data_IF_243260639177
#
_entry.id   IF_243260639177
#
_cell.length_a   1.000
_cell.length_b   1.000
_cell.length_c   1.000
_cell.angle_alpha   90.00
_cell.angle_beta   90.00
_cell.angle_gamma   90.00
#
_symmetry.space_group_name_H-M   'P 1'
#
loop_
_entity.id
_entity.type
_entity.pdbx_description
1 polymer ?
#
# COMPACT_ATOMS: atom_id res chain seq x y z
N UNK A 1 18.99 5.88 10.16
CA UNK A 1 18.06 6.80 9.74
C UNK A 1 18.13 6.52 7.99
N UNK A 2 16.73 5.92 7.48
CA UNK A 2 16.31 5.86 6.36
C UNK A 2 16.71 6.80 5.27
N UNK A 3 17.62 6.40 4.56
CA UNK A 3 17.83 7.30 3.32
C UNK A 3 16.11 7.92 2.27
N UNK A 4 16.46 9.12 1.79
CA UNK A 4 15.90 9.61 0.98
C UNK A 4 15.44 8.52 -0.31
N UNK A 5 14.19 8.68 -1.04
CA UNK A 5 13.66 7.82 -1.78
C UNK A 5 14.56 7.42 -3.33
N UNK A 6 14.46 8.87 -3.22
CA UNK A 6 15.43 9.88 -4.58
C UNK A 6 16.83 9.55 -4.56
N UNK A 7 17.02 9.24 -3.47
CA UNK A 7 19.16 8.59 -3.59
C UNK A 7 19.15 7.13 -3.72
N UNK A 8 17.67 6.10 -3.14
CA UNK A 8 18.32 4.85 -3.77
C UNK A 8 17.53 4.26 -4.48
N UNK A 9 16.85 5.36 -5.60
CA UNK A 9 16.32 5.47 -7.30
C UNK A 9 17.36 5.61 -7.74
N UNK A 10 18.27 7.00 -7.59
CA UNK A 10 19.36 6.92 -8.22
C UNK A 10 20.57 6.04 -8.31
N UNK A 11 20.76 5.32 -6.78
CA UNK A 11 21.33 3.98 -6.93
C UNK A 11 21.56 3.23 -7.41
N UNK A 12 20.12 2.21 -7.53
CA UNK A 12 19.28 1.41 -8.21
C UNK A 12 19.58 1.55 -9.98
N UNK A 13 19.13 2.69 -10.19
CA UNK A 13 19.76 3.32 -11.59
C UNK A 13 20.77 3.11 -11.76
N UNK A 14 21.91 3.68 -11.44
CA UNK A 14 23.22 3.72 -11.57
C UNK A 14 24.08 2.38 -11.55
N UNK A 15 23.83 1.36 -10.63
CA UNK A 15 24.04 0.07 -10.36
C UNK A 15 23.54 -0.70 -11.68
N UNK A 16 22.28 -0.36 -12.04
CA UNK A 16 21.64 -1.12 -13.37
C UNK A 16 22.18 -0.62 -14.47
N UNK A 17 22.44 0.56 -14.73
CA UNK A 17 23.62 0.89 -15.94
C UNK A 17 24.73 0.60 -15.86
N UNK A 18 25.47 0.34 -15.10
CA UNK A 18 26.68 0.51 -14.54
C UNK A 18 27.35 -1.25 -14.93
N UNK A 19 25.96 -2.21 -14.53
CA UNK A 19 25.78 -3.61 -14.89
C UNK A 19 25.78 -3.81 -16.77
N UNK A 20 24.94 -3.07 -17.16
CA UNK A 20 24.69 -3.05 -18.42
C UNK A 20 25.86 -2.54 -19.22
N UNK A 21 26.37 -1.19 -19.13
CA UNK A 21 27.27 -0.70 -19.58
C UNK A 21 28.82 -1.83 -19.54
N UNK A 22 29.00 -2.17 -18.19
CA UNK A 22 30.39 -3.61 -18.43
C UNK A 22 30.00 -4.55 -19.16
N UNK A 23 28.81 -4.96 -19.32
CA UNK A 23 28.93 -6.28 -19.99
C UNK A 23 28.77 -5.78 -21.54
N UNK A 24 28.06 -5.02 -21.98
CA UNK A 24 28.59 -4.22 -23.33
C UNK A 24 29.91 -3.86 -23.66
N UNK A 25 30.90 -3.50 -22.75
CA UNK A 25 32.07 -3.32 -22.85
C UNK A 25 32.50 -4.04 -22.71
N UNK A 26 32.40 -5.56 -22.29
CA UNK A 26 33.00 -6.50 -22.43
C UNK A 26 33.06 -6.94 -23.86
N UNK A 27 31.81 -7.12 -23.81
CA UNK A 27 31.55 -7.66 -25.23
C UNK A 27 32.15 -7.24 -26.66
N UNK A 28 31.62 -5.85 -26.28
CA UNK A 28 32.82 -4.96 -28.05
C UNK A 28 34.12 -4.94 -27.52
N UNK A 29 34.77 -5.55 -26.44
CA UNK A 29 36.22 -5.67 -26.01
C UNK A 29 36.09 -7.15 -26.50
N UNK A 30 36.21 -7.99 -26.75
CA UNK A 30 35.83 -9.26 -27.06
C UNK A 30 36.08 -9.00 -28.23
N UNK A 31 34.63 -8.87 -29.07
CA UNK A 31 34.88 -8.54 -30.60
C UNK A 31 35.63 -8.23 -31.14
N UNK A 32 36.01 -6.88 -30.47
CA UNK A 32 37.32 -5.98 -31.67
C UNK A 32 38.65 -6.35 -31.44
N UNK A 33 38.79 -7.79 -30.03
CA UNK A 33 39.45 -8.28 -30.34
C UNK A 33 40.15 -9.28 -31.08
N UNK A 34 38.89 -10.39 -31.29
CA UNK A 34 38.58 -10.99 -32.26
C UNK A 34 38.76 -10.87 -33.45
N UNK A 35 38.12 -9.59 -33.97
CA UNK A 35 38.12 -8.44 -35.16
C UNK A 35 39.77 -8.27 -35.61
N UNK A 36 40.59 -7.59 -34.55
CA UNK A 36 41.82 -7.94 -35.01
C UNK A 36 43.20 -9.08 -35.17
N UNK A 37 42.57 -9.92 -34.46
CA UNK A 37 42.90 -11.68 -34.43
C UNK A 37 42.49 -11.98 -35.96
N UNK A 38 41.52 -11.45 -36.48
CA UNK A 38 41.14 -12.44 -37.74
C UNK A 38 41.92 -11.44 -38.89
N UNK A 39 41.85 -9.83 -38.26
CA UNK A 39 42.60 -9.24 -39.33
C UNK A 39 44.00 -9.91 -39.71
N UNK A 40 44.63 -10.14 -38.60
CA UNK A 40 45.89 -10.72 -38.29
C UNK A 40 46.48 -11.57 -39.90
N UNK A 41 45.60 -12.55 -39.33
CA UNK A 41 45.82 -13.87 -40.03
C UNK A 41 45.28 -14.22 -41.62
N UNK A 42 44.50 -13.20 -41.65
CA UNK A 42 44.06 -12.83 -43.23
C UNK A 42 45.15 -12.22 -43.61
N UNK A 43 45.94 -11.42 -43.52
CA UNK A 43 46.77 -10.52 -43.76
C UNK A 43 47.96 -11.34 -43.73
N UNK A 44 48.32 -12.31 -43.21
CA UNK A 44 49.28 -13.53 -42.85
C UNK A 44 49.27 -14.65 -44.15
N UNK A 45 47.54 -14.77 -44.47
CA UNK A 45 47.56 -15.65 -45.26
C UNK A 45 47.35 -14.91 -46.77
N UNK A 46 47.16 -13.63 -46.99
CA UNK A 46 47.34 -13.18 -48.05
C UNK A 46 48.71 -12.85 -48.57
N UNK A 47 50.07 -12.48 -47.51
CA UNK A 47 50.81 -12.32 -47.86
C UNK A 47 51.40 -13.83 -48.30
N UNK A 48 51.64 -14.75 -47.92
CA UNK A 48 51.39 -16.03 -47.83
C UNK A 48 51.37 -16.77 -49.86
N UNK A 49 49.91 -16.52 -49.72
CA UNK A 49 49.31 -16.68 -50.68
C UNK A 49 50.07 -15.84 -51.95
N UNK A 50 50.66 -14.78 -51.83
CA UNK A 50 50.98 -13.96 -52.34
C UNK A 50 52.95 -14.46 -53.44
N UNK A 51 53.31 -15.16 -52.62
CA UNK A 51 54.81 -15.42 -52.29
C UNK A 51 54.68 -17.08 -52.62
N UNK A 52 53.84 -17.85 -52.02
CA UNK A 52 53.63 -19.46 -52.56
C UNK A 52 54.14 -19.80 -53.76
N UNK A 53 53.43 -18.88 -55.16
CA UNK A 53 53.41 -19.40 -55.98
C UNK A 53 55.16 -18.88 -57.24
N UNK A 54 55.62 -17.74 -56.33
CA UNK A 54 57.10 -17.39 -56.56
C UNK A 54 58.32 -18.53 -55.73
N UNK A 55 58.02 -18.99 -54.79
CA UNK A 55 58.76 -19.82 -54.12
C UNK A 55 58.29 -21.55 -55.02
N UNK A 56 56.79 -21.51 -55.17
CA UNK A 56 56.98 -22.95 -55.28
C UNK A 56 57.02 -23.21 -57.13
N UNK A 57 57.53 -21.87 -57.89
CA UNK A 57 57.95 -22.05 -59.69
C UNK A 57 59.31 -22.91 -59.45
N UNK A 58 60.43 -22.37 -58.68
CA UNK A 58 61.82 -21.95 -59.22
C UNK A 58 62.55 -23.62 -58.24
N UNK A 59 63.15 -24.47 -58.91
CA UNK A 59 64.42 -24.73 -58.69
C UNK A 59 65.55 -25.31 -58.31
N UNK A 60 65.98 -24.17 -59.21
CA UNK A 60 67.30 -23.90 -59.30
C UNK A 60 68.11 -22.93 -58.48
N UNK A 61 68.90 -23.53 -57.60
CA UNK A 61 70.03 -21.86 -56.84
C UNK A 61 70.25 -20.82 -57.56
N UNK A 62 70.40 -20.57 -58.13
CA UNK A 62 71.00 -19.27 -59.22
C UNK A 62 69.43 -18.46 -59.00
N UNK A 63 68.37 -18.79 -59.29
CA UNK A 63 67.07 -17.87 -59.30
C UNK A 63 66.68 -17.60 -57.68
N UNK A 64 67.54 -18.47 -56.68
CA UNK A 64 67.07 -18.32 -54.99
C UNK A 64 68.28 -16.66 -54.68
N UNK A 65 69.36 -16.84 -55.59
CA UNK A 65 70.10 -15.17 -54.99
C UNK A 65 68.87 -14.10 -55.41
N UNK A 66 68.22 -14.26 -56.24
CA UNK A 66 67.48 -12.93 -57.18
C UNK A 66 65.98 -13.03 -56.20
N UNK A 67 65.37 -14.08 -55.73
CA UNK A 67 64.30 -14.16 -54.99
C UNK A 67 64.68 -13.55 -53.23
N UNK A 68 65.83 -14.08 -52.76
CA UNK A 68 66.81 -13.15 -51.75
C UNK A 68 66.69 -11.74 -51.58
N UNK A 69 66.79 -11.12 -52.66
CA UNK A 69 66.60 -9.57 -52.82
C UNK A 69 64.88 -9.26 -53.48
N UNK A 70 64.61 -10.11 -53.43
CA UNK A 70 63.21 -10.05 -53.40
C UNK A 70 62.54 -9.78 -52.37
N UNK A 71 62.71 -10.86 -51.80
CA UNK A 71 62.31 -11.00 -49.88
C UNK A 71 62.93 -9.71 -49.19
N UNK A 72 64.33 -9.25 -48.99
CA UNK A 72 64.67 -8.37 -48.34
C UNK A 72 63.80 -7.25 -49.00
N UNK A 73 63.47 -6.82 -49.94
CA UNK A 73 62.66 -5.33 -50.09
C UNK A 73 61.16 -5.42 -50.16
N UNK A 74 60.66 -6.76 -49.61
CA UNK A 74 59.88 -7.03 -49.11
C UNK A 74 59.36 -6.85 -47.78
N UNK A 75 60.75 -7.01 -46.84
CA UNK A 75 60.88 -6.61 -45.61
C UNK A 75 60.89 -5.44 -45.41
N UNK A 76 59.74 -5.17 -44.67
CA UNK A 76 60.48 -3.81 -43.80
C UNK A 76 61.06 -2.69 -43.09
N UNK A 77 62.30 -1.50 -43.22
CA UNK A 77 62.81 -1.84 -42.14
C UNK A 77 62.28 -1.77 -41.04
N UNK A 78 61.07 -1.23 -40.37
CA UNK A 78 60.81 -1.58 -38.91
C UNK A 78 60.44 -3.14 -38.52
N UNK A 79 60.78 -4.41 -39.63
CA UNK A 79 61.07 -5.97 -39.59
C UNK A 79 59.52 -6.33 -38.43
N UNK A 80 58.42 -5.25 -39.04
CA UNK A 80 56.61 -5.71 -38.40
C UNK A 80 56.43 -6.98 -39.43
N UNK A 81 56.97 -7.23 -40.86
CA UNK A 81 56.80 -8.29 -41.19
C UNK A 81 58.14 -9.03 -41.61
N UNK A 82 58.29 -10.10 -41.11
CA UNK A 82 59.50 -11.08 -41.20
C UNK A 82 59.00 -12.35 -42.06
N UNK A 83 59.87 -12.89 -42.86
CA UNK A 83 60.50 -14.07 -43.81
C UNK A 83 60.80 -14.87 -43.58
N UNK A 84 60.55 -16.35 -43.16
CA UNK A 84 62.03 -16.95 -43.16
C UNK A 84 61.41 -18.70 -44.03
N UNK A 85 62.53 -19.37 -44.95
CA UNK A 85 62.81 -20.21 -45.32
C UNK A 85 63.48 -21.30 -44.68
N UNK A 86 62.84 -22.29 -43.87
CA UNK A 86 63.57 -23.13 -42.83
C UNK A 86 63.69 -24.29 -43.94
N UNK A 87 64.90 -25.09 -43.73
CA UNK A 87 65.54 -26.05 -45.21
C UNK A 87 66.67 -26.18 -44.75
N UNK A 88 67.23 -27.81 -44.77
CA UNK A 88 68.45 -28.23 -44.27
C UNK A 88 69.15 -27.76 -45.16
N UNK A 89 69.34 -27.62 -46.12
CA UNK A 89 70.26 -26.33 -47.34
C UNK A 89 70.17 -25.41 -47.20
N UNK A 90 71.64 -25.04 -46.96
CA UNK A 90 71.93 -23.40 -46.86
C UNK A 90 71.60 -22.72 -48.02
N UNK A 91 71.69 -23.53 -49.42
CA UNK A 91 71.82 -22.74 -50.64
C UNK A 91 70.14 -22.49 -50.40
N UNK A 92 69.36 -22.67 -49.74
CA UNK A 92 67.65 -23.09 -50.40
C UNK A 92 67.09 -22.13 -48.90
N UNK A 93 68.05 -21.31 -47.77
CA UNK A 93 67.58 -21.23 -46.78
C UNK A 93 67.39 -19.30 -46.56
N UNK A 94 66.29 -18.62 -45.94
CA UNK A 94 66.24 -17.61 -45.90
C UNK A 94 65.78 -16.76 -44.48
N UNK A 95 66.09 -15.65 -44.02
CA UNK A 95 65.41 -15.00 -42.73
C UNK A 95 66.46 -15.78 -41.51
N UNK A 96 67.43 -16.43 -42.08
CA UNK A 96 68.29 -16.70 -40.78
C UNK A 96 67.96 -17.47 -39.31
N UNK A 97 68.79 -17.83 -38.51
CA UNK A 97 67.77 -18.80 -37.52
C UNK A 97 66.82 -18.27 -36.79
N UNK A 98 65.62 -18.82 -36.22
CA UNK A 98 64.50 -18.56 -35.43
C UNK A 98 64.62 -17.27 -34.14
N UNK A 99 64.49 -15.89 -34.30
CA UNK A 99 64.67 -15.37 -32.92
C UNK A 99 64.09 -15.58 -31.64
N UNK A 100 63.35 -16.67 -31.91
CA UNK A 100 63.10 -17.13 -30.32
C UNK A 100 63.86 -18.61 -29.85
N UNK A 101 64.89 -18.69 -30.71
CA UNK A 101 66.10 -19.66 -30.81
C UNK A 101 65.55 -21.42 -30.92
N UNK A 102 64.58 -20.89 -31.34
CA UNK A 102 63.67 -22.08 -31.25
C UNK A 102 64.07 -23.27 -32.70
N UNK A 103 64.14 -24.21 -32.90
CA UNK A 103 63.28 -25.43 -34.10
C UNK A 103 62.03 -25.53 -34.62
N UNK A 104 62.15 -24.64 -35.81
CA UNK A 104 60.57 -24.20 -36.13
C UNK A 104 60.45 -25.90 -37.33
N UNK A 105 61.50 -26.01 -37.87
CA UNK A 105 61.83 -27.19 -39.33
C UNK A 105 60.78 -28.60 -39.04
N UNK A 106 60.49 -28.83 -38.04
CA UNK A 106 59.45 -29.87 -37.53
C UNK A 106 58.54 -29.51 -36.96
N UNK A 107 57.30 -28.22 -37.04
CA UNK A 107 56.29 -28.23 -36.54
C UNK A 107 54.97 -28.07 -37.53
N UNK A 108 54.15 -28.40 -37.29
CA UNK A 108 53.08 -28.58 -39.14
C UNK A 108 53.06 -27.24 -38.76
N UNK A 109 52.32 -27.64 -40.20
CA UNK A 109 51.21 -26.29 -40.97
C UNK A 109 50.35 -25.55 -40.14
N UNK A 110 50.08 -24.25 -39.95
CA UNK A 110 49.19 -23.66 -39.10
C UNK A 110 49.97 -22.09 -38.88
N UNK A 111 49.21 -21.11 -37.50
CA UNK A 111 49.25 -20.40 -36.56
C UNK A 111 50.14 -20.26 -35.70
N UNK A 112 51.26 -19.86 -35.44
CA UNK A 112 52.03 -19.70 -34.10
C UNK A 112 52.37 -18.25 -33.62
N UNK A 113 52.41 -18.39 -32.09
CA UNK A 113 52.54 -17.15 -31.73
C UNK A 113 54.42 -17.32 -31.03
N UNK A 114 54.85 -16.30 -31.69
CA UNK A 114 56.61 -16.12 -31.34
C UNK A 114 56.34 -15.81 -30.18
N UNK A 115 57.10 -15.52 -29.42
CA UNK A 115 57.93 -14.70 -28.23
C UNK A 115 58.98 -14.24 -28.92
N UNK A 116 59.46 -12.55 -28.68
CA UNK A 116 60.76 -12.20 -29.16
C UNK A 116 61.00 -11.75 -27.57
N UNK A 117 62.44 -11.52 -27.06
CA UNK A 117 62.59 -10.90 -26.37
C UNK A 117 62.55 -9.41 -25.91
N UNK A 118 62.61 -9.15 -27.21
CA UNK A 118 62.78 -7.52 -27.63
C UNK A 118 61.34 -6.53 -28.27
N UNK A 119 60.19 -7.60 -27.36
CA UNK A 119 59.20 -7.21 -27.79
C UNK A 119 58.11 -7.49 -26.33
N UNK A 120 57.18 -6.62 -26.34
CA UNK A 120 55.92 -6.33 -25.51
C UNK A 120 55.10 -7.49 -26.17
N UNK A 121 54.56 -7.75 -27.16
CA UNK A 121 53.98 -8.53 -27.69
C UNK A 121 53.87 -9.82 -28.61
N UNK A 122 53.72 -10.71 -28.81
CA UNK A 122 54.06 -11.86 -29.80
C UNK A 122 54.01 -11.54 -30.87
N UNK A 123 54.79 -11.87 -31.99
CA UNK A 123 54.66 -11.88 -33.46
C UNK A 123 53.62 -13.46 -33.67
N UNK A 124 52.51 -13.12 -34.79
CA UNK A 124 51.90 -14.43 -34.93
C UNK A 124 52.48 -14.58 -36.45
N UNK A 125 52.67 -15.95 -36.34
CA UNK A 125 53.69 -16.46 -37.32
C UNK A 125 52.56 -17.64 -38.33
N UNK A 126 52.04 -17.60 -39.38
CA UNK A 126 51.88 -18.67 -40.18
C UNK A 126 53.03 -19.61 -41.06
N UNK A 127 53.01 -20.64 -40.56
CA UNK A 127 54.04 -21.68 -41.45
C UNK A 127 53.27 -22.63 -42.58
N UNK A 128 53.44 -22.82 -43.60
CA UNK A 128 53.33 -23.98 -44.39
C UNK A 128 54.40 -24.34 -44.93
N UNK A 129 54.04 -25.51 -45.52
CA UNK A 129 55.00 -26.66 -45.77
C UNK A 129 54.76 -26.54 -47.52
N UNK A 130 55.85 -26.10 -48.13
CA UNK A 130 55.69 -26.39 -49.90
C UNK A 130 56.47 -27.47 -50.29
N UNK A 131 55.86 -28.24 -51.34
CA UNK A 131 56.66 -30.00 -51.54
C UNK A 131 57.85 -29.59 -52.21
N UNK A 132 58.89 -30.75 -52.34
CA UNK A 132 60.02 -30.66 -53.42
C UNK A 132 59.84 -30.41 -54.85
N UNK A 133 60.61 -29.97 -55.36
CA UNK A 133 60.49 -29.98 -57.25
C UNK A 133 61.86 -30.02 -57.47
N UNK A 134 61.85 -30.47 -58.44
CA UNK A 134 63.16 -30.91 -59.12
C UNK A 134 64.46 -31.72 -57.67
N UNK A 135 65.25 -30.63 -58.01
CA UNK A 135 66.28 -30.41 -57.29
C UNK A 135 66.23 -29.49 -55.72
N UNK A 136 65.10 -28.94 -55.70
CA UNK A 136 64.55 -28.40 -54.53
C UNK A 136 64.10 -29.02 -53.92
N UNK A 137 64.77 -29.72 -52.02
CA UNK A 137 64.37 -30.38 -51.27
C UNK A 137 62.85 -29.75 -50.71
N UNK A 138 61.65 -30.33 -49.91
CA UNK A 138 60.51 -29.57 -48.98
C UNK A 138 61.15 -28.72 -48.45
N UNK A 139 60.64 -27.35 -47.82
CA UNK A 139 60.91 -26.61 -47.01
C UNK A 139 59.78 -25.99 -46.56
N UNK A 140 59.73 -25.41 -45.45
CA UNK A 140 58.62 -24.71 -44.69
C UNK A 140 59.24 -23.01 -45.06
N UNK A 141 57.79 -22.58 -45.36
CA UNK A 141 57.46 -20.78 -45.73
C UNK A 141 56.68 -20.64 -44.37
N UNK A 142 57.61 -19.68 -43.88
CA UNK A 142 56.95 -19.12 -42.41
C UNK A 142 57.10 -17.39 -42.62
N UNK A 143 55.87 -16.77 -42.73
CA UNK A 143 55.86 -15.28 -42.11
C UNK A 143 55.10 -14.69 -41.20
N UNK A 144 55.93 -14.01 -40.39
CA UNK A 144 55.68 -13.02 -39.37
C UNK A 144 55.37 -11.37 -39.45
N UNK A 145 54.31 -12.11 -38.74
CA UNK A 145 53.44 -10.19 -38.37
C UNK A 145 53.60 -10.00 -37.10
N UNK A 146 53.94 -8.20 -36.88
CA UNK A 146 54.10 -7.70 -35.33
C UNK A 146 52.31 -7.93 -34.98
N UNK A 147 52.23 -8.02 -33.46
CA UNK A 147 50.76 -7.92 -33.39
C UNK A 147 50.93 -6.80 -32.37
N UNK A 148 51.72 -6.08 -32.03
CA UNK A 148 51.91 -4.80 -31.13
C UNK A 148 50.73 -3.83 -31.56
N UNK A 149 50.62 -3.67 -32.99
CA UNK A 149 50.20 -2.27 -33.57
C UNK A 149 48.47 -2.98 -33.17
N UNK A 150 47.89 -3.40 -33.35
CA UNK A 150 46.96 -4.49 -32.89
C UNK A 150 46.09 -4.88 -31.84
N UNK A 151 47.28 -4.75 -30.33
CA UNK A 151 47.29 -4.69 -29.35
C UNK A 151 47.27 -3.15 -28.53
N UNK A 152 47.82 -2.48 -29.53
CA UNK A 152 47.72 -0.81 -28.86
C UNK A 152 46.27 -0.55 -29.30
N UNK A 153 45.73 -0.45 -30.43
CA UNK A 153 44.80 -0.13 -30.43
C UNK A 153 43.41 -1.26 -29.94
N UNK A 154 43.63 -2.10 -29.27
CA UNK A 154 42.92 -2.48 -28.28
C UNK A 154 42.86 -2.38 -26.89
N UNK A 155 44.25 -1.00 -26.81
CA UNK A 155 44.43 -0.94 -24.89
C UNK A 155 43.53 0.37 -25.39
N UNK A 156 43.87 0.90 -26.35
CA UNK A 156 43.61 2.81 -26.25
C UNK A 156 41.74 2.51 -26.39
N UNK A 157 41.34 1.36 -27.07
CA UNK A 157 40.35 1.46 -27.14
C UNK A 157 39.35 1.09 -25.61
N UNK A 158 40.07 0.30 -25.25
CA UNK A 158 39.70 -0.09 -23.88
C UNK A 158 39.64 0.86 -22.97
N UNK A 159 40.53 1.63 -22.95
CA UNK A 159 40.63 3.42 -22.17
C UNK A 159 39.57 4.28 -22.16
N UNK A 160 39.91 4.10 -23.39
CA UNK A 160 38.33 5.13 -23.74
C UNK A 160 37.32 4.66 -23.86
N UNK A 161 36.90 3.26 -24.09
CA UNK A 161 35.14 2.59 -23.45
C UNK A 161 35.26 2.89 -22.05
N UNK A 162 36.35 2.62 -21.19
CA UNK A 162 36.13 2.89 -19.87
C UNK A 162 35.86 4.32 -19.53
N UNK A 163 36.19 5.32 -19.51
CA UNK A 163 36.07 6.81 -19.74
C UNK A 163 34.55 7.04 -20.19
N UNK A 164 34.32 6.60 -21.18
CA UNK A 164 32.97 7.15 -21.60
C UNK A 164 32.00 6.28 -20.79
N UNK A 165 32.10 4.85 -20.43
CA UNK A 165 31.04 4.54 -19.96
C UNK A 165 30.93 4.69 -18.52
N UNK A 166 32.04 5.21 -17.40
CA UNK A 166 32.40 5.50 -16.45
C UNK A 166 31.65 7.06 -16.42
N UNK A 167 31.77 7.90 -17.30
CA UNK A 167 30.84 9.46 -17.28
C UNK A 167 29.62 9.04 -17.71
N UNK A 168 28.88 7.62 -18.71
CA UNK A 168 27.37 7.32 -18.81
C UNK A 168 26.94 7.14 -17.42
N UNK A 169 27.19 5.84 -16.63
CA UNK A 169 26.60 5.98 -15.27
C UNK A 169 26.93 7.12 -14.54
N UNK A 170 27.76 7.72 -14.26
CA UNK A 170 27.55 9.26 -13.24
C UNK A 170 26.19 10.12 -14.06
N UNK A 171 26.07 10.42 -15.34
CA UNK A 171 25.28 11.47 -16.33
C UNK A 171 24.28 10.51 -15.82
N UNK A 172 23.82 9.31 -15.75
CA UNK A 172 22.74 8.66 -15.36
C UNK A 172 22.31 8.49 -14.08
N UNK A 173 22.83 8.47 -13.29
CA UNK A 173 22.73 8.53 -12.27
C UNK A 173 22.40 10.05 -11.12
N UNK A 174 22.88 11.04 -12.04
CA UNK A 174 22.54 12.26 -11.95
C UNK A 174 20.71 12.57 -12.09
N UNK A 175 21.18 12.38 -13.34
CA UNK A 175 19.36 12.61 -13.90
C UNK A 175 18.46 11.76 -13.50
N UNK A 176 18.58 10.33 -13.24
CA UNK A 176 17.86 9.98 -12.26
C UNK A 176 17.75 10.24 -10.58
N UNK A 177 18.62 10.95 -10.33
CA UNK A 177 18.63 11.64 -9.02
C UNK A 177 16.96 12.78 -9.12
N UNK A 178 17.72 13.70 -10.35
CA UNK A 178 16.84 14.98 -10.68
C UNK A 178 15.66 14.62 -10.81
N UNK A 179 15.35 13.82 -11.49
CA UNK A 179 13.57 13.04 -12.08
C UNK A 179 13.46 12.77 -11.12
N UNK A 180 13.76 12.18 -9.80
CA UNK A 180 13.09 11.05 -8.55
C UNK A 180 12.72 12.30 -7.76
N UNK A 181 13.77 13.63 -7.86
CA UNK A 181 13.75 14.20 -6.43
C UNK A 181 12.06 15.09 -7.10
N UNK A 182 12.27 15.74 -8.63
CA UNK A 182 11.06 16.10 -9.05
C UNK A 182 9.83 15.61 -9.59
N UNK A 183 9.51 14.62 -9.38
CA UNK A 183 8.76 13.24 -9.58
C UNK A 183 7.94 13.17 -8.53
N UNK A 184 9.25 13.46 -6.83
CA UNK A 184 8.42 13.10 -5.49
C UNK A 184 8.25 14.41 -4.61
N UNK A 185 8.25 15.40 -5.93
CA UNK A 185 7.72 16.83 -5.27
C UNK A 185 6.21 17.00 -4.86
N UNK A 186 4.70 16.43 -5.88
CA UNK A 186 3.48 16.15 -5.15
C UNK A 186 3.41 15.70 -3.77
N UNK A 187 4.43 14.98 -3.48
CA UNK A 187 4.04 13.92 -2.68
C UNK A 187 4.60 14.62 -1.29
N UNK A 188 5.42 15.33 -0.96
CA UNK A 188 5.96 16.44 0.12
C UNK A 188 5.02 17.55 -0.17
N UNK A 189 4.68 18.28 -1.05
CA UNK A 189 2.90 18.79 -1.16
C UNK A 189 2.15 18.57 -0.01
N UNK A 190 1.78 17.24 -0.39
CA UNK A 190 0.32 16.21 0.45
C UNK A 190 0.79 16.07 1.78
N UNK A 191 2.03 15.77 2.15
CA UNK A 191 2.94 15.56 3.41
C UNK A 191 2.51 16.80 4.25
N UNK A 192 2.86 17.63 3.86
CA UNK A 192 2.89 19.32 4.32
C UNK A 192 1.48 19.69 4.86
N UNK A 193 0.56 19.07 3.83
CA UNK A 193 -0.96 19.67 3.70
C UNK A 193 -1.58 19.10 4.72
N UNK A 194 -1.08 17.93 4.75
CA UNK A 194 -1.74 16.80 5.95
C UNK A 194 -1.35 17.70 6.95
N UNK A 195 0.00 17.70 7.65
CA UNK A 195 0.96 18.38 8.71
C UNK A 195 0.29 19.79 9.01
N UNK A 196 -0.38 20.46 8.43
CA UNK A 196 -0.96 21.72 8.44
C UNK A 196 -2.72 22.02 8.91
N UNK A 197 -3.10 20.54 8.62
CA UNK A 197 -4.71 20.32 9.28
C UNK A 197 -4.33 20.60 10.93
N UNK A 198 -5.43 21.86 11.38
CA UNK A 198 -5.50 21.90 12.69
C UNK A 198 -6.13 20.91 13.24
N UNK A 199 -5.67 20.53 14.31
CA UNK A 199 -6.48 19.64 15.49
C UNK A 199 -8.25 19.92 15.24
N UNK A 200 -9.05 18.59 15.69
CA UNK A 200 -10.54 19.31 15.19
C UNK A 200 -11.25 19.21 14.21
N UNK A 201 -12.29 19.95 13.89
CA UNK A 201 -13.49 19.94 12.80
C UNK A 201 -12.44 20.90 11.49
N UNK A 202 -11.86 20.30 10.83
CA UNK A 202 -11.22 20.89 9.92
C UNK A 202 -12.05 20.61 8.84
N UNK A 203 -12.77 21.63 8.10
CA UNK A 203 -13.29 21.59 6.76
C UNK A 203 -12.36 21.79 5.69
N UNK A 204 -11.19 21.85 5.88
CA UNK A 204 -9.54 21.47 5.13
C UNK A 204 -9.47 20.35 4.16
N UNK A 205 -9.62 20.00 2.68
CA UNK A 205 -9.33 19.12 2.44
C UNK A 205 -7.85 19.00 1.72
N UNK A 206 -7.82 17.62 1.41
CA UNK A 206 -6.03 17.76 0.58
C UNK A 206 -6.64 18.18 -0.96
N UNK A 207 -6.01 18.57 -1.38
CA UNK A 207 -6.26 19.58 -3.02
C UNK A 207 -5.99 18.17 -3.80
N UNK A 208 -7.21 17.50 -4.75
CA UNK A 208 -7.51 16.26 -5.67
C UNK A 208 -6.73 16.76 -6.63
N UNK A 209 -7.44 18.07 -7.22
CA UNK A 209 -7.32 18.45 -8.67
C UNK A 209 -5.60 18.53 -9.06
N UNK A 210 -4.81 19.10 -8.23
CA UNK A 210 -3.25 19.08 -9.27
C UNK A 210 -2.25 17.84 -8.33
N UNK A 211 -3.16 16.91 -8.64
CA UNK A 211 -2.47 15.49 -8.08
C UNK A 211 -2.06 14.60 -9.26
N UNK A 212 -1.19 14.18 -9.55
CA UNK A 212 -1.28 13.17 -10.63
C UNK A 212 -2.14 12.07 -9.90
N UNK A 213 -2.18 11.28 -11.10
CA UNK A 213 -3.66 10.48 -11.14
C UNK A 213 -3.23 9.46 -10.21
N UNK A 214 -2.05 8.85 -10.07
CA UNK A 214 -1.14 7.85 -8.93
C UNK A 214 -1.37 7.84 -7.65
N UNK A 215 -1.87 9.50 -7.17
CA UNK A 215 -2.18 10.38 -6.26
C UNK A 215 -3.19 10.42 -5.75
N UNK A 216 -3.72 10.59 -6.92
CA UNK A 216 -5.56 11.24 -6.80
C UNK A 216 -6.38 9.82 -5.55
N UNK A 217 -6.59 8.29 -5.98
CA UNK A 217 -6.65 7.58 -5.29
C UNK A 217 -6.50 7.78 -3.78
N UNK A 218 -5.31 7.91 -3.55
CA UNK A 218 -4.79 8.32 -2.05
C UNK A 218 -5.18 9.30 -1.34
N UNK A 219 -5.44 10.66 -1.95
CA UNK A 219 -6.22 12.00 -1.70
C UNK A 219 -7.16 11.78 -1.23
N UNK A 220 -8.20 10.95 -1.93
CA UNK A 220 -9.71 10.92 -1.86
C UNK A 220 -9.77 10.08 -0.79
N UNK A 221 -8.92 8.79 -1.11
CA UNK A 221 -8.73 7.71 0.59
C UNK A 221 -9.05 8.73 2.01
N UNK A 222 -8.10 9.94 1.92
CA UNK A 222 -7.52 10.18 3.37
C UNK A 222 -8.77 11.37 3.61
N UNK A 223 -8.86 12.18 2.37
CA UNK A 223 -10.44 12.80 2.48
C UNK A 223 -11.55 12.24 2.96
N UNK A 224 -11.67 10.86 2.68
CA UNK A 224 -12.95 10.31 3.37
C UNK A 224 -13.02 9.76 4.56
N UNK A 225 -11.44 9.28 5.10
CA UNK A 225 -11.05 9.48 6.36
C UNK A 225 -11.21 10.40 7.38
N UNK A 226 -10.90 11.94 6.55
CA UNK A 226 -11.34 13.04 7.14
C UNK A 226 -12.58 13.59 7.47
N UNK A 227 -13.52 12.89 6.79
CA UNK A 227 -14.99 13.38 6.35
C UNK A 227 -15.55 12.43 7.65
N UNK A 228 -15.08 10.97 8.16
CA UNK A 228 -15.68 10.57 9.02
C UNK A 228 -15.37 10.56 10.33
N UNK A 229 -13.87 11.76 10.32
CA UNK A 229 -13.40 11.86 11.76
C UNK A 229 -14.21 13.28 11.95
N UNK A 230 -14.45 14.34 11.14
CA UNK A 230 -15.75 15.56 11.22
C UNK A 230 -16.62 14.95 11.53
N UNK A 231 -17.76 14.08 11.10
CA UNK A 231 -18.58 13.61 11.50
C UNK A 231 -18.96 12.84 13.15
N UNK A 232 -17.83 12.23 13.15
CA UNK A 232 -17.71 11.87 14.20
C UNK A 232 -17.68 12.98 15.60
N UNK A 233 -16.60 13.77 15.16
CA UNK A 233 -16.86 15.23 15.85
C UNK A 233 -18.10 15.93 16.16
N UNK A 234 -18.47 16.21 14.97
CA UNK A 234 -19.87 16.93 14.96
C UNK A 234 -20.73 16.52 16.14
N UNK A 235 -21.07 15.14 15.84
CA UNK A 235 -21.85 14.32 16.73
C UNK A 235 -21.26 13.96 18.20
N UNK A 236 -20.16 14.42 18.48
CA UNK A 236 -19.75 14.17 19.93
C UNK A 236 -19.47 15.70 20.59
N UNK A 237 -19.74 16.64 19.42
CA UNK A 237 -20.10 18.18 20.29
C UNK A 237 -21.74 18.44 20.53
N UNK A 238 -22.10 17.96 19.34
CA UNK A 238 -23.64 17.83 19.48
C UNK A 238 -24.16 17.27 20.86
N UNK A 239 -23.68 16.08 20.80
CA UNK A 239 -23.88 15.54 22.57
C UNK A 239 -23.55 16.44 23.53
N UNK A 240 -22.22 16.68 23.87
CA UNK A 240 -21.75 17.23 24.99
C UNK A 240 -22.57 18.71 25.05
N UNK A 241 -23.26 19.33 24.16
CA UNK A 241 -24.10 20.85 24.20
C UNK A 241 -25.43 20.15 25.00
N UNK A 242 -25.98 19.45 24.21
CA UNK A 242 -27.14 18.75 25.06
C UNK A 242 -27.19 18.29 26.37
N UNK A 243 -26.51 17.26 26.57
CA UNK A 243 -26.11 16.62 28.03
C UNK A 243 -25.75 18.42 28.78
N UNK A 244 -24.88 19.43 28.34
CA UNK A 244 -24.49 20.35 29.09
C UNK A 244 -26.24 21.32 29.50
N UNK A 245 -26.99 20.90 28.69
CA UNK A 245 -28.59 21.78 28.34
C UNK A 245 -29.29 21.35 29.32
N UNK A 246 -29.86 19.61 28.89
CA UNK A 246 -30.30 18.66 30.38
C UNK A 246 -30.42 18.91 31.38
N UNK A 247 -28.53 19.24 31.86
CA UNK A 247 -28.05 18.99 33.38
C UNK A 247 -28.56 20.25 34.20
N UNK A 248 -28.48 21.47 33.17
CA UNK A 248 -28.25 22.74 33.66
C UNK A 248 -29.63 23.15 33.99
N UNK A 249 -31.09 22.48 33.76
CA UNK A 249 -32.21 23.41 34.11
C UNK A 249 -32.64 22.64 35.59
N UNK A 250 -32.34 21.30 35.86
CA UNK A 250 -32.98 21.15 36.65
C UNK A 250 -32.00 21.23 38.02
N UNK A 251 -30.36 21.58 37.63
CA UNK A 251 -29.62 22.10 38.51
C UNK A 251 -30.15 23.17 38.76
N UNK A 252 -30.49 23.97 38.27
CA UNK A 252 -30.55 25.46 38.24
C UNK A 252 -31.97 25.66 39.36
N UNK A 253 -33.17 24.85 39.16
CA UNK A 253 -34.30 24.85 39.72
C UNK A 253 -34.30 24.35 41.26
N UNK A 254 -33.15 23.57 41.68
CA UNK A 254 -32.98 22.39 42.66
C UNK A 254 -32.20 23.78 43.64
N UNK A 255 -31.34 24.59 42.82
CA UNK A 255 -30.32 25.68 43.39
C UNK A 255 -31.50 26.65 44.48
N UNK A 256 -32.40 26.95 43.03
CA UNK A 256 -33.54 27.88 43.23
C UNK A 256 -34.38 27.78 44.62
N UNK A 257 -35.07 26.46 44.24
CA UNK A 257 -36.22 25.87 45.30
C UNK A 257 -35.13 25.59 46.73
N UNK A 258 -33.85 24.92 46.87
CA UNK A 258 -33.28 25.24 47.85
C UNK A 258 -33.04 26.23 48.77
N UNK A 259 -32.81 27.32 47.81
CA UNK A 259 -32.34 28.78 48.04
C UNK A 259 -33.60 29.59 48.72
N UNK A 260 -34.39 29.51 48.28
CA UNK A 260 -36.23 30.05 48.38
C UNK A 260 -36.75 29.21 49.61
N UNK A 261 -36.05 28.15 50.61
CA UNK A 261 -36.40 27.44 51.54
C UNK A 261 -35.60 27.69 52.49
N UNK A 262 -34.15 28.14 51.90
CA UNK A 262 -33.83 28.85 53.03
C UNK A 262 -33.79 30.07 53.58
N UNK A 263 -34.79 30.98 52.58
CA UNK A 263 -34.78 32.02 52.62
C UNK A 263 -35.64 32.68 53.53
N UNK A 264 -36.96 31.78 53.41
CA UNK A 264 -37.87 32.20 54.00
C UNK A 264 -38.80 31.27 54.91
N UNK A 265 -39.11 30.74 56.69
CA UNK A 265 -39.66 30.10 57.24
C UNK A 265 -41.10 29.40 56.65
N UNK A 266 -41.44 27.94 56.50
CA UNK A 266 -41.90 27.27 56.03
C UNK A 266 -42.23 25.94 56.96
N UNK A 267 -43.78 25.57 57.09
CA UNK A 267 -43.82 25.11 57.85
C UNK A 267 -43.59 22.83 57.12
N UNK A 268 -43.64 22.38 58.23
CA UNK A 268 -42.58 21.05 58.17
C UNK A 268 -43.67 20.75 56.49
N UNK A 269 -44.82 20.12 56.83
CA UNK A 269 -45.28 20.04 55.54
C UNK A 269 -44.94 20.61 54.13
N UNK A 270 -44.30 21.48 53.86
CA UNK A 270 -44.38 22.50 52.42
C UNK A 270 -42.47 21.99 52.73
N UNK A 271 -41.89 21.28 53.79
CA UNK A 271 -40.60 21.42 53.99
C UNK A 271 -40.62 19.86 53.33
N UNK A 272 -41.35 19.08 53.53
CA UNK A 272 -41.86 17.55 53.27
C UNK A 272 -41.64 17.29 52.17
N UNK A 273 -42.65 18.19 50.98
CA UNK A 273 -43.06 17.95 50.08
C UNK A 273 -41.70 18.91 48.97
N UNK A 274 -41.01 19.62 49.21
CA UNK A 274 -39.79 20.62 48.18
C UNK A 274 -38.84 19.36 48.48
N UNK A 275 -38.61 18.57 49.67
CA UNK A 275 -37.52 18.07 49.71
C UNK A 275 -37.74 16.41 48.53
N UNK A 276 -39.46 15.92 48.99
CA UNK A 276 -39.78 15.13 48.41
C UNK A 276 -39.47 15.77 46.63
N UNK A 277 -39.99 16.35 46.00
CA UNK A 277 -39.54 17.52 44.81
C UNK A 277 -37.53 17.49 44.41
N UNK A 278 -37.28 17.76 45.43
CA UNK A 278 -35.76 17.68 44.94
C UNK A 278 -35.32 15.89 45.00
N UNK A 279 -35.58 15.09 45.78
CA UNK A 279 -35.11 13.97 45.65
C UNK A 279 -35.38 13.24 44.33
N UNK A 280 -36.80 13.46 44.04
CA UNK A 280 -37.56 13.15 42.12
C UNK A 280 -36.68 13.95 41.29
N UNK A 281 -35.86 15.19 41.47
CA UNK A 281 -35.16 15.78 40.82
C UNK A 281 -33.88 15.06 40.57
N UNK A 282 -32.96 14.82 41.46
CA UNK A 282 -31.85 14.50 42.28
C UNK A 282 -31.62 13.01 41.26
N UNK A 283 -32.54 12.09 41.39
CA UNK A 283 -32.95 10.55 40.85
C UNK A 283 -32.86 10.60 39.44
N UNK A 284 -33.90 11.83 39.24
CA UNK A 284 -33.82 11.97 37.61
C UNK A 284 -32.60 12.03 36.75
N UNK A 285 -31.83 12.85 37.31
CA UNK A 285 -30.35 13.77 37.14
C UNK A 285 -29.42 12.76 36.78
N UNK A 286 -29.66 11.42 38.03
CA UNK A 286 -28.66 10.33 37.80
C UNK A 286 -28.70 9.54 36.79
N UNK A 287 -30.48 9.30 36.38
CA UNK A 287 -30.64 8.35 35.39
C UNK A 287 -29.92 9.07 34.10
N UNK A 288 -30.09 10.15 33.88
CA UNK A 288 -29.92 11.45 32.71
C UNK A 288 -28.60 10.59 32.48
N UNK A 289 -27.46 10.73 33.49
CA UNK A 289 -26.06 10.54 33.76
C UNK A 289 -25.70 8.78 33.47
N UNK A 290 -26.76 7.83 33.95
CA UNK A 290 -26.12 6.36 33.82
C UNK A 290 -26.87 5.98 32.52
N UNK A 291 -27.61 7.06 31.49
CA UNK A 291 -28.20 6.74 30.07
C UNK A 291 -26.88 7.38 28.89
N UNK A 292 -26.35 8.23 29.78
CA UNK A 292 -25.44 9.11 29.22
C UNK A 292 -24.22 7.91 28.94
N UNK A 293 -23.76 7.38 30.19
CA UNK A 293 -22.44 6.75 30.37
C UNK A 293 -22.36 5.35 29.71
N UNK A 294 -24.11 4.34 29.77
CA UNK A 294 -24.39 3.46 28.60
C UNK A 294 -23.99 4.21 27.57
N UNK A 295 -24.91 5.22 26.91
CA UNK A 295 -24.84 5.07 25.43
C UNK A 295 -23.64 5.72 24.84
N UNK A 296 -22.33 6.13 25.97
CA UNK A 296 -21.16 6.40 25.62
C UNK A 296 -19.88 4.81 25.27
N UNK A 297 -20.60 3.96 26.38
CA UNK A 297 -19.81 2.33 26.29
C UNK A 297 -20.16 1.98 24.98
N UNK A 298 -21.49 2.43 24.79
CA UNK A 298 -21.98 1.65 23.16
C UNK A 298 -21.75 1.98 22.23
N UNK A 299 -21.06 3.57 21.86
CA UNK A 299 -20.54 4.02 20.83
C UNK A 299 -18.78 3.79 20.83
N UNK A 300 -18.35 3.33 21.75
CA UNK A 300 -17.02 2.61 21.40
C UNK A 300 -16.78 1.31 20.98
N UNK A 301 -18.22 0.59 20.37
CA UNK A 301 -18.18 -0.43 19.89
C UNK A 301 -18.52 -1.90 20.86
N UNK A 302 -18.68 -1.85 21.90
CA UNK A 302 -19.58 -2.48 22.88
C UNK A 302 -20.14 -3.56 22.25
N UNK A 303 -19.75 -4.95 22.62
CA UNK A 303 -20.94 -5.86 22.11
C UNK A 303 -21.34 -6.23 23.01
N UNK A 304 -22.48 -6.69 22.98
CA UNK A 304 -23.81 -7.70 24.44
C UNK A 304 -22.22 -9.08 24.36
N UNK A 305 -22.06 -8.92 26.20
CA UNK A 305 -21.14 -10.13 26.14
C UNK A 305 -21.73 -11.56 26.57
N UNK A 306 -22.66 -10.95 27.32
CA UNK A 306 -23.35 -12.10 28.40
C UNK A 306 -24.80 -12.93 27.71
N UNK A 307 -24.35 -13.13 26.29
CA UNK A 307 -25.72 -14.18 25.54
C UNK A 307 -26.04 -15.18 26.21
N UNK A 308 -27.12 -15.10 26.62
CA UNK A 308 -27.99 -16.60 27.15
C UNK A 308 -29.02 -16.54 25.91
N UNK A 309 -29.09 -17.77 26.12
CA UNK A 309 -30.24 -18.53 24.84
C UNK A 309 -31.98 -18.34 26.01
N UNK A 310 -32.80 -17.63 25.28
CA UNK A 310 -34.13 -17.34 26.34
C UNK A 310 -35.17 -16.73 25.41
N UNK A 311 -36.19 -17.84 25.85
CA UNK A 311 -37.85 -17.10 25.46
C UNK A 311 -38.14 -15.43 25.48
N UNK A 312 -38.45 -15.01 24.37
CA UNK A 312 -38.59 -13.64 24.47
C UNK A 312 -39.98 -12.99 25.14
N UNK A 313 -40.76 -14.18 24.86
CA UNK A 313 -42.22 -14.32 25.71
C UNK A 313 -42.03 -14.27 26.80
N UNK A 314 -40.84 -15.19 27.51
CA UNK A 314 -41.07 -14.83 29.16
C UNK A 314 -40.58 -13.48 29.81
N UNK A 315 -39.43 -13.16 28.57
CA UNK A 315 -38.87 -11.55 29.20
C UNK A 315 -39.22 -11.07 28.81
N UNK A 316 -40.38 -10.54 28.08
CA UNK A 316 -41.24 -9.34 27.79
C UNK A 316 -42.46 -9.19 28.84
N UNK A 317 -42.64 -10.42 29.10
CA UNK A 317 -43.86 -10.60 30.73
C UNK A 317 -43.30 -10.05 31.51
N UNK A 318 -42.16 -10.17 32.10
CA UNK A 318 -41.32 -10.04 33.42
C UNK A 318 -40.95 -8.34 32.98
N UNK A 319 -40.86 -7.76 31.83
CA UNK A 319 -40.76 -6.21 31.69
C UNK A 319 -41.85 -5.59 31.43
N UNK A 320 -43.06 -6.34 31.44
CA UNK A 320 -44.30 -5.99 31.51
C UNK A 320 -45.19 -6.05 33.03
N UNK A 321 -44.98 -6.85 33.63
CA UNK A 321 -45.08 -7.00 35.39
C UNK A 321 -44.21 -5.97 35.33
N UNK A 322 -43.15 -5.69 35.39
CA UNK A 322 -42.55 -4.42 35.84
C UNK A 322 -43.22 -3.33 35.98
N UNK A 323 -43.71 -2.88 34.82
CA UNK A 323 -44.65 -1.42 34.50
C UNK A 323 -45.73 -1.67 34.70
N UNK A 324 -46.45 -2.57 35.48
CA UNK A 324 -48.06 -2.37 36.08
C UNK A 324 -48.17 -1.68 36.28
N UNK A 325 -47.66 -0.94 37.31
CA UNK A 325 -48.22 0.08 38.02
C UNK A 325 -48.59 1.39 37.07
N UNK A 326 -47.39 1.41 36.05
CA UNK A 326 -47.82 2.72 35.19
C UNK A 326 -49.07 2.22 34.23
N UNK A 327 -49.17 0.89 33.74
CA UNK A 327 -50.14 0.79 32.78
C UNK A 327 -51.31 0.59 33.48
N UNK A 328 -51.38 0.34 34.69
CA UNK A 328 -53.05 0.63 35.30
C UNK A 328 -53.24 2.09 35.80
N UNK A 329 -52.54 3.16 36.06
CA UNK A 329 -52.39 4.13 35.84
C UNK A 329 -53.36 5.21 34.43
N UNK A 330 -52.99 4.12 33.85
CA UNK A 330 -53.95 4.67 32.46
C UNK A 330 -55.12 3.75 31.50
N UNK A 331 -54.78 2.81 32.72
CA UNK A 331 -56.33 1.80 32.16
C UNK A 331 -55.95 1.12 30.78
N UNK A 332 -54.27 0.89 30.73
CA UNK A 332 -53.85 0.49 28.88
C UNK A 332 -53.71 -1.09 29.58
N UNK A 333 -54.12 -1.96 28.37
CA UNK A 333 -53.91 -3.33 28.29
C UNK A 333 -52.46 -3.69 27.78
N UNK A 334 -51.87 -4.61 27.94
CA UNK A 334 -50.94 -5.22 27.16
C UNK A 334 -51.00 -6.61 26.45
N UNK A 335 -50.69 -6.98 25.55
CA UNK A 335 -50.73 -8.32 24.56
C UNK A 335 -49.25 -8.46 24.24
N UNK A 336 -48.84 -9.70 24.50
CA UNK A 336 -47.86 -9.77 23.45
C UNK A 336 -48.03 -11.28 22.60
N UNK A 337 -47.92 -10.78 21.40
CA UNK A 337 -48.19 -11.66 20.10
C UNK A 337 -46.25 -12.36 19.85
N UNK A 338 -46.42 -14.14 19.75
CA UNK A 338 -45.56 -14.29 19.45
C UNK A 338 -44.38 -15.01 20.58
N UNK A 339 -43.45 -15.77 20.18
CA UNK A 339 -42.41 -16.09 20.93
C UNK A 339 -41.04 -17.12 20.46
N UNK A 340 -40.26 -16.91 20.49
CA UNK A 340 -39.32 -17.42 19.81
C UNK A 340 -37.78 -17.38 20.93
N UNK A 341 -37.23 -18.50 20.79
CA UNK A 341 -35.68 -18.24 21.21
C UNK A 341 -34.62 -17.68 20.67
N UNK A 342 -34.29 -17.02 21.56
CA UNK A 342 -32.91 -15.86 20.83
C UNK A 342 -31.76 -15.98 21.78
N UNK A 343 -30.68 -16.08 21.63
CA UNK A 343 -29.24 -15.52 22.27
C UNK A 343 -29.26 -13.95 22.67
N UNK A 344 -29.42 -13.55 23.51
CA UNK A 344 -29.50 -11.97 24.14
C UNK A 344 -28.75 -11.82 25.39
N UNK A 345 -28.89 -10.58 25.22
CA UNK A 345 -28.47 -10.37 27.12
C UNK A 345 -29.43 -9.64 27.88
N UNK A 346 -29.34 -10.78 28.54
CA UNK A 346 -31.10 -10.17 29.14
C UNK A 346 -31.27 -8.89 29.87
N UNK A 347 -30.31 -8.58 30.34
CA UNK A 347 -29.77 -7.10 30.83
C UNK A 347 -30.12 -5.95 29.81
N UNK A 348 -29.77 -5.95 28.73
CA UNK A 348 -30.14 -5.24 28.01
C UNK A 348 -31.20 -5.12 27.14
N UNK A 349 -31.63 -6.09 27.15
CA UNK A 349 -33.17 -6.77 26.25
C UNK A 349 -34.13 -5.90 27.39
N UNK A 350 -34.27 -6.20 28.50
CA UNK A 350 -35.30 -5.73 29.35
C UNK A 350 -35.38 -3.90 29.75
N UNK A 351 -34.12 -3.49 29.35
CA UNK A 351 -33.83 -2.05 29.32
C UNK A 351 -34.47 -1.61 27.89
N UNK A 352 -34.53 -2.17 27.14
CA UNK A 352 -34.46 -1.69 25.39
C UNK A 352 -36.16 -2.06 25.87
N UNK A 353 -36.80 -2.60 26.18
CA UNK A 353 -38.02 -3.05 25.84
C UNK A 353 -38.90 -2.36 27.18
N UNK A 354 -38.47 -2.11 28.46
CA UNK A 354 -38.73 -1.24 29.43
C UNK A 354 -39.11 0.37 28.36
N UNK A 355 -37.84 0.48 27.47
CA UNK A 355 -37.74 1.64 27.24
C UNK A 355 -38.78 1.96 26.03
N UNK A 356 -38.99 1.19 25.26
CA UNK A 356 -40.11 1.01 24.53
C UNK A 356 -41.35 1.22 24.95
N UNK A 357 -41.79 0.21 25.96
CA UNK A 357 -42.96 0.23 26.83
C UNK A 357 -43.21 1.48 27.22
N UNK A 358 -42.09 2.39 27.75
CA UNK A 358 -42.43 3.35 28.71
C UNK A 358 -43.22 5.05 27.64
N UNK A 359 -42.32 4.59 26.27
CA UNK A 359 -42.32 5.38 25.24
C UNK A 359 -43.66 4.96 25.10
N UNK A 360 -44.58 3.53 24.72
CA UNK A 360 -46.32 3.36 24.11
C UNK A 360 -47.00 3.80 25.56
N UNK A 361 -46.79 3.24 26.81
CA UNK A 361 -47.47 3.93 28.03
C UNK A 361 -47.85 5.53 27.77
N UNK A 362 -46.71 6.33 27.36
CA UNK A 362 -46.78 7.49 27.18
C UNK A 362 -47.76 8.16 27.09
N UNK A 363 -47.51 7.77 25.08
CA UNK A 363 -48.51 8.86 23.94
C UNK A 363 -49.39 7.25 23.27
N UNK A 364 -49.68 6.62 23.91
CA UNK A 364 -51.10 5.81 23.85
C UNK A 364 -52.28 6.63 24.42
N UNK A 365 -53.36 6.41 23.49
CA UNK A 365 -54.66 6.81 23.95
C UNK A 365 -55.15 6.00 25.35
N UNK A 366 -55.74 6.83 26.01
CA UNK A 366 -56.17 6.20 27.34
C UNK A 366 -57.28 5.14 27.16
N UNK A 367 -57.16 4.25 28.05
CA UNK A 367 -58.06 2.75 27.83
C UNK A 367 -57.67 2.06 26.73
N UNK A 368 -56.08 2.24 25.82
CA UNK A 368 -56.38 1.51 25.32
C UNK A 368 -55.65 0.19 25.04
N UNK A 369 -55.05 -0.97 23.92
CA UNK A 369 -54.33 -1.61 23.79
C UNK A 369 -53.02 -1.38 23.37
N UNK A 370 -52.14 -2.01 24.35
CA UNK A 370 -50.77 -2.04 23.56
C UNK A 370 -50.22 -3.22 23.42
N UNK A 371 -49.80 -3.55 21.90
CA UNK A 371 -49.44 -4.63 21.39
C UNK A 371 -47.79 -5.16 21.16
N UNK A 372 -46.99 -5.74 22.11
CA UNK A 372 -45.87 -6.34 22.10
C UNK A 372 -45.67 -7.65 20.77
N UNK A 373 -45.23 -7.26 19.62
CA UNK A 373 -44.89 -8.39 18.80
C UNK A 373 -43.60 -8.76 18.46
N UNK A 374 -43.08 -9.98 18.66
CA UNK A 374 -42.20 -11.01 18.59
C UNK A 374 -42.43 -11.73 17.52
N UNK A 375 -41.62 -11.37 16.04
CA UNK A 375 -41.69 -12.18 15.47
C UNK A 375 -39.83 -12.14 15.05
N UNK A 376 -40.14 -13.55 14.30
CA UNK A 376 -38.67 -14.01 13.41
C UNK A 376 -38.61 -13.32 11.81
N UNK A 377 -37.78 -12.54 11.41
CA UNK A 377 -37.46 -12.13 10.35
C UNK A 377 -35.99 -12.53 9.63
N UNK A 378 -36.79 -13.54 8.75
CA UNK A 378 -34.93 -14.45 8.65
C UNK A 378 -34.15 -14.94 9.71
N UNK A 379 -33.14 -14.30 9.18
CA UNK A 379 -32.13 -14.46 10.21
C UNK A 379 -31.89 -13.45 11.63
N UNK A 380 -33.17 -12.92 11.99
CA UNK A 380 -33.09 -11.30 12.96
C UNK A 380 -34.69 -11.90 13.76
N UNK A 381 -34.28 -11.42 14.87
CA UNK A 381 -35.65 -11.53 15.62
C UNK A 381 -36.01 -9.71 15.85
N UNK A 382 -37.29 -9.83 15.54
CA UNK A 382 -37.63 -8.85 15.21
C UNK A 382 -38.90 -8.60 16.35
N UNK A 383 -38.69 -6.98 17.64
CA UNK A 383 -38.84 -6.92 18.59
C UNK A 383 -39.96 -5.49 18.74
N UNK A 384 -41.15 -5.26 18.30
CA UNK A 384 -41.87 -3.76 18.53
C UNK A 384 -43.20 -3.91 19.80
N UNK A 385 -43.27 -2.73 19.34
CA UNK A 385 -44.26 -2.17 20.50
C UNK A 385 -45.05 -1.47 19.82
N UNK A 386 -46.57 -1.57 19.64
CA UNK A 386 -47.78 -0.84 19.04
C UNK A 386 -48.22 -0.01 19.69
N UNK A 387 -48.86 1.02 19.78
CA UNK A 387 -49.56 1.40 20.60
C UNK A 387 -50.80 2.69 19.41
N UNK A 388 -52.14 2.77 20.30
CA UNK A 388 -52.93 4.00 19.54
C UNK A 388 -52.58 5.10 19.64
N UNK A 389 -52.64 6.38 19.07
CA UNK A 389 -52.05 8.01 19.51
C UNK A 389 -51.97 8.23 18.39
N UNK A 390 -51.50 9.59 18.34
CA UNK A 390 -51.21 11.04 17.86
C UNK A 390 -50.27 10.56 16.44
N UNK A 391 -50.90 10.95 15.48
CA UNK A 391 -50.01 10.13 13.91
C UNK A 391 -48.33 10.68 13.94
N UNK A 392 -47.41 10.06 13.80
CA UNK A 392 -46.47 10.78 13.87
C UNK A 392 -45.88 10.79 12.30
N UNK A 393 -45.37 12.61 12.01
CA UNK A 393 -45.42 12.84 10.58
C UNK A 393 -43.64 11.99 10.32
N UNK A 394 -43.88 11.45 8.85
CA UNK A 394 -42.20 10.85 8.26
C UNK A 394 -41.03 11.16 8.39
N UNK A 395 -41.48 12.84 8.47
CA UNK A 395 -40.41 13.64 8.92
C UNK A 395 -39.48 13.45 10.29
N UNK A 396 -40.06 12.75 11.37
CA UNK A 396 -39.61 12.69 12.59
C UNK A 396 -39.56 11.11 12.77
N UNK A 397 -39.99 9.98 12.27
CA UNK A 397 -39.54 8.65 12.16
C UNK A 397 -38.01 8.31 12.27
N UNK A 398 -37.29 8.48 11.63
CA UNK A 398 -36.41 8.23 11.05
C UNK A 398 -35.19 8.94 12.73
N UNK A 399 -35.77 9.89 13.28
CA UNK A 399 -35.23 11.10 13.92
C UNK A 399 -35.80 10.55 15.27
N UNK A 400 -36.38 10.11 15.64
CA UNK A 400 -36.80 9.27 17.09
C UNK A 400 -35.54 8.66 17.82
N UNK A 401 -34.87 8.02 17.05
CA UNK A 401 -33.98 7.45 18.05
C UNK A 401 -32.54 8.14 18.14
N UNK A 402 -32.79 9.61 17.16
CA UNK A 402 -31.47 10.40 17.69
C UNK A 402 -31.44 11.02 19.26
N UNK A 403 -30.17 11.26 19.54
CA UNK A 403 -30.40 11.10 21.25
C UNK A 403 -30.91 12.93 21.31
N UNK A 404 -31.66 12.60 22.62
CA UNK A 404 -32.10 14.26 23.23
C UNK A 404 -33.06 14.66 22.36
N UNK A 405 -34.00 13.78 21.25
CA UNK A 405 -35.11 14.15 20.19
C UNK A 405 -36.23 14.39 20.82
N UNK A 406 -37.04 15.40 20.78
CA UNK A 406 -38.06 15.30 20.83
C UNK A 406 -39.06 15.85 19.90
N UNK A 407 -40.11 15.42 18.77
CA UNK A 407 -41.02 16.56 17.73
C UNK A 407 -41.52 17.37 18.63
N UNK A 408 -41.94 18.43 18.24
CA UNK A 408 -42.32 19.81 18.71
C UNK A 408 -43.76 19.38 19.68
N UNK A 409 -44.51 19.09 19.26
CA UNK A 409 -45.71 18.38 19.88
C UNK A 409 -45.36 17.92 20.99
N UNK A 410 -44.41 17.46 21.39
CA UNK A 410 -43.95 16.63 22.39
C UNK A 410 -43.27 17.59 23.32
N UNK A 411 -42.95 18.70 23.32
CA UNK A 411 -42.30 19.70 24.43
C UNK A 411 -42.98 20.01 25.77
N UNK A 412 -44.31 20.20 25.05
CA UNK A 412 -45.29 21.00 26.56
C UNK A 412 -45.83 20.24 27.41
N UNK A 413 -45.93 19.17 26.96
CA UNK A 413 -47.00 17.78 27.49
C UNK A 413 -45.97 16.34 28.61
N UNK A 414 -44.93 17.02 29.29
CA UNK A 414 -44.52 16.09 29.75
C UNK A 414 -42.94 16.41 30.30
N UNK A 415 -42.75 16.58 31.76
CA UNK A 415 -41.73 16.89 33.41
C UNK A 415 -40.55 15.76 33.36
N UNK A 416 -41.35 14.75 32.71
CA UNK A 416 -39.89 13.21 33.20
C UNK A 416 -38.99 12.48 32.43
N UNK A 417 -38.97 12.92 30.79
CA UNK A 417 -38.07 12.01 30.36
C UNK A 417 -37.34 12.97 29.07
N UNK A 418 -35.97 12.44 28.96
CA UNK A 418 -35.38 13.40 28.72
C UNK A 418 -35.16 13.24 26.81
N UNK A 419 -35.41 12.08 26.08
CA UNK A 419 -35.47 11.99 24.85
C UNK A 419 -34.40 10.91 24.54
N UNK A 420 -33.60 10.15 25.82
CA UNK A 420 -32.80 9.55 25.41
C UNK A 420 -33.11 7.91 25.57
N UNK A 421 -34.56 7.72 25.52
CA UNK A 421 -34.89 5.99 25.98
C UNK A 421 -35.06 5.22 24.53
N UNK A 422 -35.58 6.14 23.13
CA UNK A 422 -35.44 5.61 21.96
C UNK A 422 -33.84 5.15 21.20
N UNK A 423 -32.89 6.22 21.90
CA UNK A 423 -31.41 5.64 21.50
C UNK A 423 -31.04 4.76 22.18
N UNK A 424 -31.17 4.50 23.59
CA UNK A 424 -30.72 3.55 24.39
C UNK A 424 -31.28 2.04 23.64
N UNK A 425 -32.36 2.28 23.06
CA UNK A 425 -32.87 1.03 21.99
C UNK A 425 -32.55 0.80 21.18
N UNK A 426 -31.91 2.05 20.32
CA UNK A 426 -31.06 2.02 19.12
C UNK A 426 -29.61 1.08 19.69
N UNK A 427 -28.78 1.69 20.57
CA UNK A 427 -27.83 1.16 21.11
C UNK A 427 -27.55 -0.22 21.63
N UNK A 428 -28.89 -1.10 22.51
CA UNK A 428 -28.82 -2.16 22.58
C UNK A 428 -28.92 -3.21 21.02
N UNK A 429 -30.24 -2.62 20.27
CA UNK A 429 -30.02 -3.24 19.12
C UNK A 429 -28.79 -3.15 18.37
N UNK A 430 -27.72 -2.26 17.83
CA UNK A 430 -26.84 -2.13 17.63
C UNK A 430 -25.48 -2.49 18.36
N UNK A 431 -25.46 -3.31 19.53
CA UNK A 431 -24.96 -4.31 20.37
C UNK A 431 -25.35 -5.78 20.07
N UNK A 432 -26.30 -6.07 19.53
CA UNK A 432 -26.75 -7.21 19.08
C UNK A 432 -26.96 -7.60 17.66
N UNK A 433 -26.33 -6.67 17.06
CA UNK A 433 -25.67 -6.68 15.54
C UNK A 433 -27.39 -6.42 14.78
N UNK A 434 -28.32 -6.06 15.16
CA UNK A 434 -29.44 -5.61 14.39
C UNK A 434 -29.84 -4.31 14.74
N UNK A 435 -31.03 -3.42 13.59
CA UNK A 435 -31.69 -2.16 13.41
C UNK A 435 -32.66 -1.74 14.02
N UNK A 436 -33.13 -0.72 14.37
CA UNK A 436 -34.16 0.03 14.81
C UNK A 436 -34.89 0.47 13.87
N UNK A 437 -36.80 0.40 13.77
CA UNK A 437 -36.87 0.81 13.18
C UNK A 437 -38.33 1.53 14.10
N UNK A 438 -38.93 2.69 12.94
CA UNK A 438 -40.64 3.25 13.52
C UNK A 438 -41.71 3.38 12.12
N UNK A 439 -42.64 3.01 12.68
CA UNK A 439 -43.90 3.46 11.49
C UNK A 439 -44.97 3.71 12.37
N UNK A 440 -46.02 5.02 11.38
CA UNK A 440 -47.33 5.23 12.15
C UNK A 440 -47.92 5.57 10.81
N UNK A 441 -48.98 4.58 11.02
CA UNK A 441 -50.26 4.15 10.02
C UNK A 441 -51.55 3.97 11.04
N UNK A 442 -52.47 4.35 9.95
CA UNK A 442 -53.38 4.32 10.50
C UNK A 442 -54.26 4.76 12.29
N UNK A 443 -53.48 5.40 12.35
CA UNK A 443 -53.37 5.93 14.25
C UNK A 443 -52.90 4.99 15.32
N UNK A 444 -52.17 4.58 14.13
CA UNK A 444 -50.99 2.71 15.40
C UNK A 444 -49.61 3.60 14.79
N UNK A 445 -48.80 3.64 16.28
CA UNK A 445 -47.44 3.63 16.42
C UNK A 445 -46.66 2.39 16.69
N UNK A 446 -45.94 2.30 15.74
CA UNK A 446 -45.47 1.16 16.26
C UNK A 446 -43.90 1.71 15.96
N UNK A 447 -42.97 1.09 17.28
CA UNK A 447 -41.49 1.18 17.11
C UNK A 447 -41.04 0.02 17.46
N UNK A 448 -40.29 -0.26 17.03
CA UNK A 448 -39.63 -1.73 17.60
C UNK A 448 -37.76 -1.40 17.14
N UNK A 449 -37.19 -2.35 17.12
CA UNK A 449 -35.44 -3.21 17.24
C UNK A 449 -35.38 -4.42 16.88
N UNK A 450 -34.38 -5.26 16.03
CA UNK A 450 -34.48 -6.14 15.43
C UNK A 450 -33.11 -7.04 16.08
N UNK A 451 -32.90 -8.06 16.36
CA UNK A 451 -31.64 -8.67 17.13
C UNK A 451 -30.71 -9.78 16.08
N UNK A 452 -29.42 -9.70 16.02
CA UNK A 452 -29.31 -11.28 15.56
C UNK A 452 -29.67 -12.05 16.00
N UNK A 453 -30.59 -13.33 15.57
CA UNK A 453 -30.89 -14.55 16.19
C UNK A 453 -29.63 -15.51 15.09
N UNK A 454 -28.05 -15.51 16.14
CA UNK A 454 -27.60 -16.89 16.07
C UNK A 454 -28.23 -17.67 16.68
N UNK A 455 -28.85 -18.63 15.09
CA UNK A 455 -29.99 -19.77 14.91
C UNK A 455 -28.37 -20.86 16.13
N UNK A 456 -28.93 -21.56 17.15
CA UNK A 456 -28.12 -23.09 17.11
C UNK A 456 -27.86 -23.94 16.21
N UNK A 457 -26.44 -24.05 15.70
CA UNK A 457 -26.31 -25.13 14.97
C UNK A 457 -26.34 -26.63 15.30
#
# INVERSE_FOLDING_TARGET
MKGSIARRLALMFGLAVMLITLISAVLLRCSLKQSLEQQVHSELILRHSVLDPVLAKYDSPAFWVGLRQKLDGLTPSDQRVRYWVLVDNPDYSYGGPMPDGRDWSKRPDGFFRMELADRYHPMVVLLKTIPAMGSRPELQFAVGLDSTPAMEILNNFTETLILISALGVVLVALLGYWVARFGLGPVRRLSSQANSLPPGVSKQRLDTEALPHELQELAVSFNGALARQEEAWCQLEGFNANVAHELRTPLTNLIGQTQVALAHERDLTELQELLQSNLQELERMGTIVNDMLFLAGAASGQRATELSDVSLCEEAAKTVDYLEPALAGKHLKVVIEGDMHVRIDRRLFHRSLANLLQNAVRYAAPASTITVRLVRDGMQAEVSVSNVGEPIDSTHLERLFERFYRADAARTRSDAHHGLGLSIVRAVASMHGGQVFARSEDGVNTIGFSLTSETIR
#
